data_IF_133033931375
#
_entry.id   IF_133033931375
#
_cell.length_a   1.000
_cell.length_b   1.000
_cell.length_c   1.000
_cell.angle_alpha   90.00
_cell.angle_beta   90.00
_cell.angle_gamma   90.00
#
_symmetry.space_group_name_H-M   'P 1'
#
loop_
_entity.id
_entity.type
_entity.pdbx_description
1 polymer ?
#
# COMPACT_ATOMS: atom_id res chain seq x y z
N UNK A 1 -9.32 16.05 7.43
CA UNK A 1 -9.58 14.36 7.19
C UNK A 1 -9.52 13.83 8.40
N UNK A 2 -10.25 12.94 8.83
CA UNK A 2 -10.01 11.58 9.71
C UNK A 2 -9.00 10.90 9.31
N UNK A 3 -7.96 10.28 10.38
CA UNK A 3 -6.99 9.74 10.27
C UNK A 3 -7.02 8.14 9.65
N UNK A 4 -8.17 7.53 9.54
CA UNK A 4 -8.62 6.40 8.64
C UNK A 4 -8.71 6.64 7.30
N UNK A 5 -9.39 7.65 7.22
CA UNK A 5 -10.14 8.37 5.70
C UNK A 5 -8.43 8.85 4.94
N UNK A 6 -7.31 9.06 5.84
CA UNK A 6 -6.21 9.86 4.86
C UNK A 6 -5.52 8.92 4.73
N UNK A 7 -5.21 8.26 5.67
CA UNK A 7 -4.56 6.21 5.73
C UNK A 7 -5.96 5.18 4.48
N UNK A 8 -6.71 5.38 4.16
CA UNK A 8 -7.04 5.42 3.12
C UNK A 8 -6.75 5.70 1.75
N UNK A 9 -6.90 7.11 1.95
CA UNK A 9 -7.01 7.69 0.49
C UNK A 9 -5.27 7.40 0.30
N UNK A 10 -3.96 7.33 0.96
CA UNK A 10 -2.91 6.59 0.51
C UNK A 10 -2.73 5.73 0.10
N UNK A 11 -3.20 4.87 0.93
CA UNK A 11 -3.14 3.27 0.06
C UNK A 11 -3.74 3.59 -1.49
N UNK A 12 -4.66 4.23 -1.31
CA UNK A 12 -5.39 4.03 -2.76
C UNK A 12 -4.50 4.31 -4.19
N UNK A 13 -4.08 5.73 -3.05
CA UNK A 13 -2.71 6.28 -4.29
C UNK A 13 -1.70 5.09 -4.40
N UNK A 14 -1.31 4.65 -3.50
CA UNK A 14 -0.06 3.81 -3.61
C UNK A 14 -0.21 2.73 -4.61
N UNK A 15 -1.59 2.16 -4.83
CA UNK A 15 -2.43 0.90 -5.47
C UNK A 15 -2.30 1.57 -6.87
N UNK A 16 -2.33 3.18 -7.16
CA UNK A 16 -2.79 3.29 -8.67
C UNK A 16 -1.60 3.38 -9.02
N UNK A 17 -0.48 4.25 -8.10
CA UNK A 17 1.08 4.17 -8.29
C UNK A 17 2.01 3.13 -9.34
N UNK A 18 1.62 1.91 -8.08
CA UNK A 18 1.39 0.72 -8.73
C UNK A 18 1.57 -0.10 -9.54
N UNK A 19 0.25 0.45 -10.14
CA UNK A 19 -0.46 -0.27 -11.56
C UNK A 19 1.24 0.00 -12.87
N UNK A 20 0.74 -0.94 -13.63
CA UNK A 20 1.91 -0.96 -14.94
C UNK A 20 1.37 1.10 -15.34
N UNK A 21 0.00 0.61 -15.78
CA UNK A 21 -0.42 1.72 -16.84
C UNK A 21 -0.51 2.94 -16.46
N UNK A 22 -0.54 3.12 -15.04
CA UNK A 22 -0.49 4.75 -14.33
C UNK A 22 0.60 5.80 -15.02
N UNK A 23 1.82 5.17 -15.49
CA UNK A 23 2.53 6.10 -15.84
C UNK A 23 2.59 7.30 -16.57
N UNK A 24 1.72 7.22 -17.32
CA UNK A 24 1.28 8.88 -18.11
C UNK A 24 0.72 10.00 -16.99
N UNK A 25 0.33 9.97 -16.34
CA UNK A 25 -0.79 10.44 -15.28
C UNK A 25 0.02 10.28 -13.66
N UNK A 26 1.58 10.21 -13.71
CA UNK A 26 2.26 10.53 -12.71
C UNK A 26 2.90 11.93 -12.45
N UNK A 27 2.86 12.14 -13.30
CA UNK A 27 3.64 14.09 -13.19
C UNK A 27 3.00 14.90 -14.08
N UNK A 28 2.98 16.07 -14.20
CA UNK A 28 2.64 16.92 -15.25
C UNK A 28 2.45 17.12 -16.50
N UNK A 29 1.95 17.01 -17.71
CA UNK A 29 1.60 16.60 -18.95
C UNK A 29 3.13 17.34 -19.78
N UNK A 30 3.66 17.28 -20.32
CA UNK A 30 4.51 18.31 -21.01
C UNK A 30 3.90 19.19 -22.16
N UNK A 31 4.19 20.06 -22.35
CA UNK A 31 3.56 21.59 -23.32
C UNK A 31 4.10 20.91 -24.61
N UNK A 32 5.54 20.92 -24.49
CA UNK A 32 6.37 20.80 -25.68
C UNK A 32 5.73 19.88 -26.74
N UNK A 33 4.91 18.23 -26.51
CA UNK A 33 4.67 17.47 -26.73
C UNK A 33 2.91 17.65 -27.02
N UNK A 34 2.50 18.74 -26.46
CA UNK A 34 0.97 19.11 -26.12
C UNK A 34 0.49 20.44 -26.43
N UNK A 35 1.06 20.94 -27.54
CA UNK A 35 0.98 22.35 -27.71
C UNK A 35 -0.42 22.90 -27.44
N UNK A 36 -1.79 22.54 -26.96
CA UNK A 36 -3.06 22.82 -26.99
C UNK A 36 -3.32 22.59 -25.46
N UNK A 37 -2.90 21.94 -24.96
CA UNK A 37 -2.85 21.23 -23.60
C UNK A 37 -4.11 22.16 -22.69
N UNK A 38 -3.81 23.25 -22.42
CA UNK A 38 -3.67 24.51 -21.42
C UNK A 38 -4.69 24.94 -22.24
N UNK A 39 -5.01 24.76 -23.24
CA UNK A 39 -6.24 25.52 -24.13
C UNK A 39 -7.71 25.11 -23.72
N UNK A 40 -7.71 23.28 -23.28
CA UNK A 40 -8.93 22.35 -23.29
C UNK A 40 -8.78 22.06 -21.58
N UNK A 41 -7.66 21.78 -21.33
CA UNK A 41 -7.62 21.55 -20.08
C UNK A 41 -7.29 22.66 -18.92
N UNK A 42 -8.56 23.28 -18.22
CA UNK A 42 -8.18 24.44 -17.19
C UNK A 42 -7.60 24.37 -16.33
N UNK A 43 -7.87 23.02 -15.32
CA UNK A 43 -6.93 22.57 -14.23
C UNK A 43 -6.11 20.93 -14.42
N UNK A 44 -4.83 21.39 -14.58
CA UNK A 44 -4.00 20.67 -14.53
C UNK A 44 -4.14 19.69 -13.53
N UNK A 45 -4.26 18.31 -13.48
CA UNK A 45 -3.41 17.91 -11.68
C UNK A 45 -3.07 16.26 -12.37
N UNK A 46 -2.38 16.06 -11.65
CA UNK A 46 -1.47 14.58 -11.49
C UNK A 46 -1.54 13.67 -10.55
N UNK A 47 -0.72 12.63 -10.59
CA UNK A 47 -0.95 11.59 -9.15
C UNK A 47 -0.48 12.19 -8.00
N UNK A 48 1.32 12.97 -8.33
CA UNK A 48 2.40 13.52 -7.92
C UNK A 48 1.80 14.42 -7.00
N UNK A 49 0.93 15.72 -7.18
CA UNK A 49 0.21 16.54 -6.98
C UNK A 49 -0.85 16.11 -6.20
N UNK A 50 -1.63 15.25 -6.25
CA UNK A 50 -2.36 14.94 -5.50
C UNK A 50 -2.26 13.83 -3.87
N UNK A 51 -1.03 13.26 -4.42
CA UNK A 51 0.46 12.84 -3.08
C UNK A 51 0.69 13.73 -2.20
N UNK A 52 1.09 15.04 -3.03
CA UNK A 52 1.67 16.00 -2.25
C UNK A 52 0.64 16.73 -1.47
N UNK A 53 -0.66 17.39 -1.69
CA UNK A 53 -1.71 17.83 -0.97
C UNK A 53 -2.82 16.89 -0.01
N UNK A 54 -2.32 15.30 -0.57
CA UNK A 54 -2.84 14.37 0.82
C UNK A 54 -1.54 14.60 1.46
N UNK A 55 -0.25 14.41 1.62
CA UNK A 55 0.51 14.49 2.63
C UNK A 55 0.71 16.34 3.32
N UNK A 56 0.25 16.99 2.84
CA UNK A 56 0.57 18.76 3.44
C UNK A 56 -1.12 18.72 3.92
N UNK A 57 -1.75 17.54 4.03
CA UNK A 57 -3.42 17.62 5.15
C UNK A 57 -4.35 18.55 4.31
N UNK A 58 -4.00 19.20 2.42
CA UNK A 58 -4.94 19.81 2.06
C UNK A 58 -6.24 19.28 1.96
N UNK A 59 -6.64 18.04 2.28
CA UNK A 59 -7.60 17.53 2.14
C UNK A 59 -8.86 17.30 3.33
N UNK A 60 -9.63 18.20 3.32
CA UNK A 60 -10.60 18.17 4.66
C UNK A 60 -11.54 16.90 4.54
N UNK A 61 -12.14 16.36 3.53
CA UNK A 61 -13.20 15.00 3.58
C UNK A 61 -12.24 14.36 2.52
N UNK A 62 -12.99 13.00 2.55
CA UNK A 62 -12.48 12.37 1.56
C UNK A 62 -12.66 12.62 -0.24
N UNK A 63 -14.32 13.42 -0.52
CA UNK A 63 -14.81 13.90 -1.72
C UNK A 63 -14.16 14.97 -2.06
N UNK A 64 -13.10 15.66 -1.62
CA UNK A 64 -11.94 16.45 -1.72
C UNK A 64 -10.91 15.83 -2.83
N UNK A 65 -10.29 14.89 -1.95
CA UNK A 65 -9.56 14.03 -2.48
C UNK A 65 -10.08 13.00 -3.85
N UNK A 66 -11.02 12.57 -3.62
CA UNK A 66 -11.59 11.77 -5.10
C UNK A 66 -12.32 12.83 -5.79
N UNK A 67 -12.34 13.99 -5.80
CA UNK A 67 -12.24 15.32 -6.79
C UNK A 67 -11.01 15.39 -8.10
N UNK A 68 -10.00 15.29 -7.18
CA UNK A 68 -8.73 15.34 -7.92
C UNK A 68 -8.15 14.75 -8.31
N UNK A 69 -8.44 13.13 -8.08
CA UNK A 69 -8.41 12.33 -8.67
C UNK A 69 -8.86 11.48 -9.81
N UNK A 70 -10.21 12.07 -10.07
CA UNK A 70 -11.47 12.10 -10.68
C UNK A 70 -11.16 13.11 -12.18
N UNK A 71 -10.26 14.53 -11.13
CA UNK A 71 -9.79 15.07 -12.76
C UNK A 71 -8.92 15.12 -13.75
N UNK A 72 -7.64 13.95 -12.97
CA UNK A 72 -6.65 13.56 -13.95
C UNK A 72 -7.33 12.89 -14.57
N UNK A 73 -8.33 11.89 -14.56
CA UNK A 73 -8.96 11.15 -15.69
C UNK A 73 -9.37 11.85 -16.55
N UNK A 74 -10.35 12.78 -16.04
CA UNK A 74 -11.23 13.81 -17.02
C UNK A 74 -10.65 14.54 -17.97
N UNK A 75 -9.45 14.93 -17.25
CA UNK A 75 -8.60 16.12 -17.97
C UNK A 75 -7.93 15.03 -19.28
N UNK A 76 -7.71 13.65 -18.93
CA UNK A 76 -7.14 13.03 -19.82
C UNK A 76 -8.43 12.51 -21.23
N UNK A 77 -9.52 12.19 -20.66
CA UNK A 77 -10.55 11.66 -21.81
C UNK A 77 -10.75 12.84 -22.19
N UNK A 78 -11.17 14.67 -22.09
CA UNK A 78 -11.10 15.72 -22.98
C UNK A 78 -10.05 15.86 -23.19
N UNK A 79 -8.45 15.54 -23.11
CA UNK A 79 -7.85 16.19 -24.43
C UNK A 79 -7.47 15.11 -25.21
N UNK A 80 -7.73 13.69 -25.17
CA UNK A 80 -6.91 12.59 -25.67
C UNK A 80 -8.06 11.87 -26.58
N UNK A 81 -8.30 11.73 -28.04
CA UNK A 81 -9.38 11.23 -28.56
C UNK A 81 -9.49 9.65 -28.09
N UNK A 82 -10.51 8.88 -28.10
CA UNK A 82 -10.92 7.55 -27.72
C UNK A 82 -10.01 6.58 -27.79
N UNK A 83 -9.62 6.43 -29.09
CA UNK A 83 -8.75 5.67 -29.81
C UNK A 83 -6.88 5.82 -29.26
N UNK A 84 -6.75 6.66 -28.39
CA UNK A 84 -5.93 7.09 -27.47
C UNK A 84 -5.14 6.33 -26.67
N UNK A 85 -4.40 5.59 -26.51
CA UNK A 85 -3.86 4.87 -25.33
C UNK A 85 -4.25 5.37 -23.90
N UNK A 86 -3.62 6.68 -23.99
CA UNK A 86 -4.16 7.19 -22.61
C UNK A 86 -5.11 7.73 -22.39
N UNK A 87 -6.32 7.97 -23.61
CA UNK A 87 -7.95 7.83 -23.09
C UNK A 87 -8.36 6.41 -22.28
N UNK A 88 -7.91 5.16 -23.29
CA UNK A 88 -7.85 3.91 -22.92
C UNK A 88 -8.26 3.84 -21.68
N UNK A 89 -6.72 3.50 -20.83
CA UNK A 89 -6.15 3.86 -19.89
C UNK A 89 -6.89 4.39 -18.70
N UNK A 90 -6.89 6.21 -19.01
CA UNK A 90 -7.30 7.07 -18.28
C UNK A 90 -9.15 6.25 -17.33
N UNK A 91 -9.60 6.13 -18.75
CA UNK A 91 -10.97 5.20 -18.63
C UNK A 91 -10.94 4.12 -17.61
N UNK A 92 -9.93 2.95 -17.59
CA UNK A 92 -9.73 1.89 -16.63
C UNK A 92 -9.56 2.29 -15.54
N UNK A 93 -8.79 3.03 -15.28
CA UNK A 93 -8.02 3.72 -13.90
C UNK A 93 -9.30 4.24 -13.19
N UNK A 94 -10.13 5.33 -13.74
CA UNK A 94 -11.62 5.59 -13.30
C UNK A 94 -11.95 4.99 -12.57
N UNK A 95 -12.62 3.44 -14.13
CA UNK A 95 -13.54 2.31 -13.43
C UNK A 95 -13.26 1.93 -12.40
N UNK A 96 -11.51 1.62 -11.82
CA UNK A 96 -11.52 1.18 -10.73
C UNK A 96 -10.93 1.88 -9.74
N UNK A 97 -11.19 2.90 -9.72
CA UNK A 97 -10.64 4.17 -8.76
C UNK A 97 -12.28 4.19 -8.23
N UNK A 98 -13.42 4.33 -8.62
CA UNK A 98 -14.64 4.21 -7.97
C UNK A 98 -15.20 3.37 -7.90
N UNK A 99 -14.99 1.66 -8.70
CA UNK A 99 -14.89 1.06 -7.55
C UNK A 99 -14.51 0.60 -6.04
N UNK A 100 -13.50 1.22 -6.10
CA UNK A 100 -12.82 1.88 -4.58
C UNK A 100 -13.57 2.30 -3.79
N UNK A 101 -14.08 3.57 -4.24
CA UNK A 101 -14.37 4.55 -3.74
C UNK A 101 -16.27 4.26 -3.09
N UNK A 102 -17.30 3.38 -3.98
CA UNK A 102 -18.13 2.67 -3.87
C UNK A 102 -17.88 2.12 -2.64
N UNK A 103 -16.54 0.89 -2.59
CA UNK A 103 -16.86 0.16 -1.25
C UNK A 103 -15.65 0.50 0.00
N UNK A 104 -15.52 2.12 0.08
CA UNK A 104 -15.20 2.76 1.24
C UNK A 104 -16.29 2.77 2.58
N UNK A 105 -15.28 2.41 3.62
CA UNK A 105 -16.49 2.34 4.82
C UNK A 105 -16.54 3.54 5.25
N UNK A 106 -17.72 4.16 5.14
CA UNK A 106 -18.30 5.66 5.59
C UNK A 106 -17.94 6.24 7.13
N UNK A 107 -17.97 4.85 8.09
CA UNK A 107 -17.52 4.71 9.19
C UNK A 107 -17.10 3.72 9.98
N UNK A 108 -16.64 3.90 10.93
CA UNK A 108 -15.32 3.16 11.77
C UNK A 108 -16.30 1.51 11.86
N UNK A 109 -17.67 1.45 11.85
CA UNK A 109 -17.93 0.14 12.05
C UNK A 109 -17.89 -0.36 10.89
N UNK A 110 -18.28 0.16 10.01
CA UNK A 110 -18.48 -0.36 8.62
C UNK A 110 -16.90 -1.27 8.45
N UNK A 111 -16.20 -0.18 9.05
CA UNK A 111 -14.73 -0.46 8.42
C UNK A 111 -14.40 -2.02 9.33
N UNK A 112 -14.77 -1.81 10.61
CA UNK A 112 -14.21 -2.95 11.10
C UNK A 112 -15.38 -4.41 10.71
N UNK A 113 -16.63 -3.76 10.12
CA UNK A 113 -17.29 -5.05 9.61
C UNK A 113 -16.61 -5.47 8.65
N UNK A 114 -15.77 -5.01 7.19
CA UNK A 114 -15.25 -5.22 6.18
C UNK A 114 -14.37 -6.15 6.88
N UNK A 115 -13.47 -5.73 7.54
CA UNK A 115 -12.08 -6.47 8.09
C UNK A 115 -12.98 -7.59 8.35
N UNK A 116 -13.57 -7.68 9.68
CA UNK A 116 -14.31 -8.98 9.71
C UNK A 116 -14.76 -10.08 9.14
N UNK A 117 -15.60 -9.30 8.47
CA UNK A 117 -16.24 -10.35 6.54
C UNK A 117 -14.70 -10.74 6.03
N UNK A 118 -13.94 -10.27 5.56
CA UNK A 118 -12.45 -11.05 5.12
C UNK A 118 -12.16 -12.02 6.07
N UNK A 119 -11.66 -11.48 7.38
CA UNK A 119 -11.12 -12.77 8.31
C UNK A 119 -11.81 -14.19 8.01
N UNK A 120 -13.35 -13.55 8.59
CA UNK A 120 -14.62 -14.91 9.03
C UNK A 120 -14.23 -15.76 7.19
N UNK A 121 -14.03 -15.07 6.15
CA UNK A 121 -14.32 -15.72 4.67
C UNK A 121 -12.72 -16.49 4.48
N UNK A 122 -11.71 -15.71 4.65
CA UNK A 122 -10.46 -16.63 5.24
C UNK A 122 -10.25 -18.03 5.82
N UNK A 123 -11.23 -18.16 7.09
CA UNK A 123 -11.37 -18.94 7.96
C UNK A 123 -12.21 -20.25 7.79
N UNK A 124 -13.06 -19.93 7.08
CA UNK A 124 -13.91 -20.37 6.34
C UNK A 124 -13.83 -21.03 4.87
N UNK A 125 -12.41 -20.64 4.40
CA UNK A 125 -11.62 -21.20 3.30
C UNK A 125 -10.67 -22.03 3.66
N UNK A 126 -10.04 -21.85 4.82
CA UNK A 126 -9.26 -22.75 5.33
C UNK A 126 -9.64 -24.21 5.95
N UNK A 127 -10.86 -23.79 6.95
CA UNK A 127 -11.87 -25.49 7.10
C UNK A 127 -13.04 -25.98 5.88
N UNK A 128 -13.07 -25.67 5.05
CA UNK A 128 -13.20 -26.37 3.52
C UNK A 128 -11.96 -26.97 3.13
N UNK A 129 -11.15 -26.09 2.85
CA UNK A 129 -9.45 -26.74 1.94
C UNK A 129 -8.77 -26.18 3.19
N UNK A 130 -8.13 -27.64 4.12
CA UNK A 130 -7.17 -27.38 4.86
C UNK A 130 -6.36 -27.58 4.08
N UNK A 131 -5.09 -26.97 4.36
CA UNK A 131 -3.76 -27.03 4.08
C UNK A 131 -3.38 -28.48 3.81
N UNK A 132 -2.56 -28.82 2.64
CA UNK A 132 -2.26 -30.22 2.35
C UNK A 132 -1.40 -30.50 3.78
N UNK A 133 -1.19 -31.69 4.53
CA UNK A 133 -0.24 -32.39 5.53
C UNK A 133 1.04 -31.58 4.93
N UNK A 134 1.57 -30.88 6.10
CA UNK A 134 3.31 -30.25 5.16
C UNK A 134 4.15 -31.77 5.36
N UNK A 135 4.50 -31.86 4.42
CA UNK A 135 5.52 -32.99 4.22
C UNK A 135 6.26 -33.03 5.20
N UNK A 136 6.21 -34.46 5.71
CA UNK A 136 6.92 -34.82 6.65
C UNK A 136 8.36 -34.94 6.56
N UNK A 137 9.42 -33.29 6.64
CA UNK A 137 10.54 -33.14 6.71
C UNK A 137 11.47 -33.63 7.81
N UNK A 138 12.24 -34.92 7.73
CA UNK A 138 12.65 -35.46 8.91
C UNK A 138 13.78 -34.40 9.39
N UNK A 139 12.92 -33.48 10.34
CA UNK A 139 13.43 -32.35 11.07
C UNK A 139 15.05 -33.11 12.03
N UNK A 140 15.98 -32.85 11.62
CA UNK A 140 17.22 -33.58 12.73
C UNK A 140 17.19 -32.02 13.19
N UNK A 141 16.95 -32.20 14.81
CA UNK A 141 17.39 -30.76 15.47
C UNK A 141 19.00 -30.57 15.60
N UNK A 142 19.66 -29.62 15.23
CA UNK A 142 20.68 -29.06 15.43
C UNK A 142 21.60 -29.85 16.61
N UNK A 143 22.67 -30.37 16.48
CA UNK A 143 23.25 -30.81 17.91
C UNK A 143 23.39 -29.52 18.93
N UNK A 144 23.45 -29.45 19.78
CA UNK A 144 23.45 -28.71 20.78
C UNK A 144 24.72 -29.24 21.41
N UNK A 145 26.25 -27.99 21.03
CA UNK A 145 27.26 -28.43 21.46
C UNK A 145 27.47 -28.12 23.07
N UNK A 146 27.77 -29.49 23.45
CA UNK A 146 27.54 -29.86 24.82
C UNK A 146 28.99 -29.06 25.37
N UNK A 147 28.58 -28.24 26.37
CA UNK A 147 29.72 -26.97 27.19
C UNK A 147 30.38 -28.20 28.14
N UNK A 148 32.13 -28.61 27.40
CA UNK A 148 33.12 -28.94 28.40
C UNK A 148 33.03 -28.07 29.56
N UNK A 149 32.58 -29.15 30.33
CA UNK A 149 33.04 -28.45 32.10
C UNK A 149 34.36 -28.84 32.31
N UNK A 150 34.77 -27.66 32.57
CA UNK A 150 36.08 -27.18 32.92
C UNK A 150 35.85 -26.53 34.35
N UNK A 151 36.40 -27.49 35.29
CA UNK A 151 36.25 -27.69 36.75
C UNK A 151 37.50 -28.20 36.73
N UNK A 152 38.49 -27.78 36.89
CA UNK A 152 39.82 -28.37 38.19
C UNK A 152 40.26 -27.66 38.46
N UNK A 153 40.05 -27.38 40.23
CA UNK A 153 40.58 -26.71 41.05
C UNK A 153 42.00 -26.82 41.16
N UNK A 154 42.71 -25.45 40.85
CA UNK A 154 43.71 -25.06 41.79
C UNK A 154 43.60 -24.61 42.90
N UNK A 155 44.10 -25.33 44.09
CA UNK A 155 44.13 -24.70 45.32
C UNK A 155 45.55 -24.29 45.50
N UNK A 156 45.29 -22.76 45.64
CA UNK A 156 46.03 -21.95 46.45
C UNK A 156 46.37 -22.21 48.24
N UNK A 157 47.33 -22.42 48.39
CA UNK A 157 47.92 -22.71 49.61
C UNK A 157 48.26 -21.17 49.92
N UNK A 158 47.67 -21.17 51.76
CA UNK A 158 48.22 -19.80 52.40
C UNK A 158 49.55 -19.56 53.07
N UNK A 159 50.26 -18.35 52.02
CA UNK A 159 51.20 -18.03 52.87
C UNK A 159 51.24 -17.23 53.99
N UNK A 160 51.59 -17.76 55.54
CA UNK A 160 52.24 -16.97 56.58
C UNK A 160 53.00 -15.88 56.24
N UNK A 161 53.23 -15.23 57.07
CA UNK A 161 54.46 -13.54 56.89
C UNK A 161 55.19 -14.07 57.87
N UNK A 162 56.42 -13.97 57.10
CA UNK A 162 58.24 -13.98 58.11
C UNK A 162 58.20 -12.96 59.05
N UNK A 163 58.54 -12.82 60.02
CA UNK A 163 58.84 -11.88 60.95
C UNK A 163 59.61 -10.61 60.90
#
# INVERSE_FOLDING_TARGET
>A
MKNFQHEWCAKILEKLDKKPTSGPFKNPVPLDNNPRYNEIVKFPMNLEQVKLSLQNDKYHKIMEFAADVRLIWYNAMCYYPQDDPKYIIAMDLSKWFENKLQNYPQNVNERWMMKFKKLHARIKNLLNNPIPSMPSIDYQPPEIPQKKDSTEKTEETPKEPAK
#
